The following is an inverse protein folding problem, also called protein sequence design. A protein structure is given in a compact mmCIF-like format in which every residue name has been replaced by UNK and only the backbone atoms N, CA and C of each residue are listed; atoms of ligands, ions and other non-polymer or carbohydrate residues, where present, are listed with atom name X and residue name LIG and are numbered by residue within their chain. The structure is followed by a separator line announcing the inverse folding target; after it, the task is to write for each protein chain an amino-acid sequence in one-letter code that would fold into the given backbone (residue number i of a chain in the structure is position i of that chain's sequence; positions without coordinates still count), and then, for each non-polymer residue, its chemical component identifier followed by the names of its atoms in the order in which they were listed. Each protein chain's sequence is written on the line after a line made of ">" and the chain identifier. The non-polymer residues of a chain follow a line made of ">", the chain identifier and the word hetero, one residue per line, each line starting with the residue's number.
data_IF_722797649022
#
_entry.id   IF_722797649022
#
_cell.length_a   1.000
_cell.length_b   1.000
_cell.length_c   1.000
_cell.angle_alpha   90.00
_cell.angle_beta   90.00
_cell.angle_gamma   90.00
#
_symmetry.space_group_name_H-M   'P 1'
#
loop_
_entity.id
_entity.type
_entity.pdbx_description
1 polymer ?
#
# COMPACT_ATOMS: atom_id res chain seq x y z
N UNK A 1 -14.75 -44.86 -37.08
CA UNK A 1 -15.32 -44.00 -38.14
C UNK A 1 -16.29 -43.41 -36.83
N UNK A 2 -16.83 -42.01 -37.65
CA UNK A 2 -17.82 -40.86 -36.73
C UNK A 2 -18.10 -40.95 -35.09
N UNK A 3 -17.74 -39.59 -34.47
CA UNK A 3 -18.27 -38.78 -34.58
C UNK A 3 -17.55 -37.52 -34.28
N UNK A 4 -18.56 -36.15 -34.31
CA UNK A 4 -17.84 -34.77 -34.97
C UNK A 4 -19.07 -33.94 -34.35
N UNK A 5 -19.34 -32.60 -34.04
CA UNK A 5 -19.68 -31.19 -33.96
C UNK A 5 -20.52 -31.76 -33.11
N UNK A 6 -20.41 -30.75 -31.73
CA UNK A 6 -21.41 -29.94 -30.68
C UNK A 6 -20.45 -29.42 -30.33
N UNK A 7 -20.27 -27.81 -30.63
CA UNK A 7 -19.46 -26.77 -29.53
C UNK A 7 -19.37 -25.28 -30.78
N UNK A 8 -20.44 -24.73 -31.03
CA UNK A 8 -20.42 -23.55 -31.36
C UNK A 8 -21.47 -22.35 -31.52
N UNK A 9 -22.42 -22.70 -30.74
CA UNK A 9 -23.59 -21.74 -30.25
C UNK A 9 -23.39 -20.37 -28.29
N UNK A 10 -22.37 -20.64 -28.52
CA UNK A 10 -21.76 -19.47 -27.29
C UNK A 10 -21.50 -18.44 -27.32
N UNK A 11 -20.69 -18.31 -28.98
CA UNK A 11 -20.22 -16.69 -29.06
C UNK A 11 -20.05 -15.74 -29.21
N UNK A 12 -22.13 -15.58 -29.92
CA UNK A 12 -22.90 -14.99 -29.91
C UNK A 12 -23.49 -13.84 -28.83
N UNK A 13 -24.26 -14.24 -27.85
CA UNK A 13 -24.16 -13.84 -26.85
C UNK A 13 -23.50 -12.64 -26.48
N UNK A 14 -22.04 -12.69 -25.57
CA UNK A 14 -21.28 -12.31 -25.09
C UNK A 14 -21.32 -11.10 -25.45
N UNK A 15 -21.31 -10.71 -27.16
CA UNK A 15 -20.79 -9.32 -27.70
C UNK A 15 -21.53 -8.13 -27.35
N UNK A 16 -23.02 -8.82 -27.53
CA UNK A 16 -23.64 -8.10 -27.27
C UNK A 16 -24.40 -7.08 -26.17
N UNK A 17 -23.61 -7.82 -24.86
CA UNK A 17 -23.93 -7.35 -23.61
C UNK A 17 -22.94 -6.64 -23.59
N UNK A 18 -21.15 -7.00 -23.84
CA UNK A 18 -20.31 -5.74 -23.84
C UNK A 18 -20.55 -3.93 -24.50
N UNK A 19 -21.02 -4.35 -25.62
CA UNK A 19 -21.89 -3.11 -26.47
C UNK A 19 -22.36 -2.31 -25.40
N UNK A 20 -23.89 -2.58 -24.95
CA UNK A 20 -24.43 -1.94 -24.15
C UNK A 20 -23.65 -1.25 -22.67
N UNK A 21 -22.95 -1.84 -22.27
CA UNK A 21 -22.41 -1.49 -21.28
C UNK A 21 -21.67 -0.19 -21.82
N UNK A 22 -20.82 0.25 -22.46
CA UNK A 22 -20.37 1.42 -23.42
C UNK A 22 -20.94 2.60 -23.57
N UNK A 23 -22.74 2.60 -23.92
CA UNK A 23 -22.93 3.54 -24.17
C UNK A 23 -23.87 4.16 -22.65
N UNK A 24 -23.74 3.51 -21.56
CA UNK A 24 -24.12 4.48 -19.95
C UNK A 24 -22.99 4.85 -19.69
N UNK A 25 -21.47 4.94 -19.95
CA UNK A 25 -20.68 5.98 -19.26
C UNK A 25 -20.06 7.01 -19.69
N UNK A 26 -21.18 7.73 -21.01
CA UNK A 26 -20.82 8.93 -21.56
C UNK A 26 -21.40 10.34 -21.70
N UNK A 27 -22.61 10.39 -20.33
CA UNK A 27 -23.60 11.08 -20.12
C UNK A 27 -22.75 12.11 -18.55
N UNK A 28 -22.10 11.63 -18.30
CA UNK A 28 -21.15 12.67 -17.05
C UNK A 28 -20.69 14.08 -17.54
N UNK A 29 -21.14 15.51 -18.27
CA UNK A 29 -20.05 16.33 -18.23
C UNK A 29 -21.13 17.43 -18.23
N UNK A 30 -20.62 18.28 -17.55
CA UNK A 30 -20.52 19.80 -17.17
C UNK A 30 -21.75 20.35 -16.74
N UNK A 31 -21.51 20.83 -15.60
CA UNK A 31 -21.73 21.86 -14.29
C UNK A 31 -19.99 23.07 -14.06
N UNK A 32 -19.56 23.19 -14.62
CA UNK A 32 -18.73 24.33 -14.62
C UNK A 32 -19.28 25.59 -13.55
N UNK A 33 -19.86 25.88 -12.30
CA UNK A 33 -19.92 27.24 -12.12
C UNK A 33 -18.66 28.13 -11.91
N UNK A 34 -18.25 28.66 -12.74
CA UNK A 34 -17.45 30.14 -12.43
C UNK A 34 -17.58 30.90 -11.16
N UNK A 35 -17.66 30.32 -9.59
CA UNK A 35 -17.37 31.52 -8.91
C UNK A 35 -16.60 32.31 -8.71
N UNK A 36 -17.08 33.97 -9.18
CA UNK A 36 -16.22 34.90 -9.11
C UNK A 36 -16.06 35.26 -7.27
N UNK A 37 -14.95 35.10 -7.06
CA UNK A 37 -14.89 34.82 -5.58
C UNK A 37 -14.22 36.60 -5.40
N UNK A 38 -15.01 37.01 -4.59
CA UNK A 38 -14.81 38.24 -4.10
C UNK A 38 -13.42 38.31 -3.30
N UNK A 39 -12.52 39.12 -3.23
CA UNK A 39 -11.70 39.51 -2.19
C UNK A 39 -11.72 39.78 -0.78
N UNK A 40 -12.10 38.51 0.17
CA UNK A 40 -12.71 39.44 1.37
C UNK A 40 -11.40 38.76 2.32
N UNK A 41 -10.94 40.42 2.46
CA UNK A 41 -9.89 41.01 3.06
C UNK A 41 -8.99 39.40 4.55
N UNK A 42 -8.70 38.79 3.90
CA UNK A 42 -8.11 37.44 5.08
C UNK A 42 -8.35 38.13 6.90
N UNK A 43 -9.09 37.74 7.33
CA UNK A 43 -8.49 38.31 8.70
C UNK A 43 -6.92 37.91 9.52
N UNK A 44 -6.31 38.98 9.81
CA UNK A 44 -5.08 38.72 10.16
C UNK A 44 -5.05 37.81 11.25
N UNK A 45 -4.56 36.80 11.03
CA UNK A 45 -4.63 35.39 12.68
C UNK A 45 -3.79 36.39 13.75
N UNK A 46 -4.11 37.13 14.76
CA UNK A 46 -3.76 37.48 16.00
C UNK A 46 -2.89 36.21 16.57
N UNK A 47 -1.55 36.80 17.02
CA UNK A 47 -0.68 36.10 17.71
C UNK A 47 -1.10 35.06 18.83
N UNK A 48 -2.04 34.32 19.09
CA UNK A 48 -2.33 33.20 19.42
C UNK A 48 -1.79 32.08 19.03
N UNK A 49 -0.61 31.29 20.20
CA UNK A 49 -0.04 30.08 20.01
C UNK A 49 -0.94 29.34 19.77
N UNK A 50 -0.91 29.16 18.04
CA UNK A 50 -1.61 27.92 17.51
C UNK A 50 -1.09 26.53 18.24
N UNK A 51 -1.88 26.44 19.34
CA UNK A 51 -2.05 24.68 19.88
C UNK A 51 -2.49 23.98 18.19
N UNK A 52 -1.57 23.68 17.66
CA UNK A 52 -1.55 22.78 16.60
C UNK A 52 -2.29 21.81 17.05
N UNK A 53 -3.75 21.24 16.52
CA UNK A 53 -4.05 20.32 17.08
C UNK A 53 -2.77 19.03 17.33
N UNK A 54 -2.62 18.37 18.32
CA UNK A 54 -1.70 17.08 18.65
C UNK A 54 -2.04 16.12 17.79
N UNK A 55 -2.29 15.89 16.63
CA UNK A 55 -2.53 14.98 15.55
C UNK A 55 -1.69 13.65 15.72
N UNK A 56 -2.00 12.31 16.25
CA UNK A 56 -1.22 11.23 16.41
C UNK A 56 0.21 11.46 15.47
N UNK A 57 1.40 11.39 15.90
CA UNK A 57 2.54 11.45 15.37
C UNK A 57 2.72 10.19 15.14
N UNK A 58 3.53 9.68 14.26
CA UNK A 58 3.80 8.40 13.50
C UNK A 58 5.35 8.12 13.58
N UNK A 59 6.23 7.65 14.37
CA UNK A 59 7.73 8.01 14.11
C UNK A 59 8.10 6.24 13.36
N UNK A 60 8.60 5.81 12.22
CA UNK A 60 9.08 4.99 11.72
C UNK A 60 10.57 5.49 11.27
N UNK A 61 11.80 4.65 11.71
CA UNK A 61 12.82 5.16 10.76
C UNK A 61 12.57 3.79 9.29
N UNK A 62 13.50 4.45 8.12
CA UNK A 62 13.32 3.98 7.19
C UNK A 62 13.61 2.37 7.12
N UNK A 63 12.49 1.72 6.80
CA UNK A 63 12.64 0.84 6.21
C UNK A 63 13.83 -0.22 6.06
N UNK A 64 14.21 -1.02 6.00
CA UNK A 64 15.30 -1.71 5.38
C UNK A 64 14.80 -3.17 4.31
N UNK A 65 15.01 -3.43 3.48
CA UNK A 65 14.76 -4.35 2.43
C UNK A 65 15.39 -5.48 2.35
N UNK A 66 15.58 -7.02 3.05
CA UNK A 66 16.78 -7.85 2.76
C UNK A 66 16.16 -9.05 2.44
N UNK A 67 17.48 -9.69 1.62
CA UNK A 67 17.32 -11.13 0.74
C UNK A 67 18.38 -12.11 1.81
N UNK A 68 17.71 -12.82 2.40
CA UNK A 68 18.12 -13.44 3.59
C UNK A 68 18.74 -14.93 3.02
N UNK A 69 18.42 -15.73 1.76
CA UNK A 69 18.71 -16.98 1.30
C UNK A 69 18.57 -16.25 -0.60
N UNK A 70 19.69 -16.53 -0.91
CA UNK A 70 19.93 -16.24 -2.53
C UNK A 70 18.47 -17.44 -3.55
N UNK A 71 18.60 -17.17 -4.73
CA UNK A 71 17.51 -17.58 -5.71
C UNK A 71 16.18 -18.10 -5.01
N UNK A 72 15.57 -17.71 -4.18
CA UNK A 72 14.82 -17.73 -3.49
C UNK A 72 13.54 -16.66 -3.89
N UNK A 73 13.90 -15.64 -4.39
CA UNK A 73 12.84 -14.55 -4.89
C UNK A 73 12.07 -14.24 -3.84
N UNK A 74 12.93 -14.41 -2.26
CA UNK A 74 11.78 -14.05 -1.23
C UNK A 74 12.96 -12.57 -0.41
N UNK A 75 12.04 -11.75 -0.59
CA UNK A 75 13.06 -10.35 0.44
C UNK A 75 11.43 -10.75 1.43
N UNK A 76 12.26 -10.07 2.46
CA UNK A 76 11.85 -9.07 3.93
C UNK A 76 11.94 -7.96 4.32
N UNK A 77 11.22 -7.04 4.59
CA UNK A 77 11.07 -5.59 4.33
C UNK A 77 10.87 -5.38 6.05
N UNK A 78 11.32 -4.76 6.70
CA UNK A 78 11.70 -4.92 8.09
C UNK A 78 11.85 -3.56 8.52
N UNK A 79 10.99 -3.23 9.61
CA UNK A 79 11.59 -1.54 10.44
C UNK A 79 12.24 -2.13 11.26
N UNK A 80 12.96 -1.29 12.49
CA UNK A 80 13.80 -1.38 13.89
C UNK A 80 12.66 -1.19 14.73
N UNK A 81 11.97 -0.04 14.11
CA UNK A 81 10.35 -0.16 15.42
C UNK A 81 9.78 1.17 14.66
N UNK A 82 8.44 0.82 14.77
CA UNK A 82 7.32 1.75 14.79
C UNK A 82 6.62 1.91 16.21
N UNK A 83 6.62 3.68 16.16
CA UNK A 83 6.22 4.32 17.35
C UNK A 83 5.08 5.43 16.89
N UNK A 84 4.05 5.06 17.45
CA UNK A 84 2.78 5.97 17.51
C UNK A 84 2.80 6.80 18.67
N UNK A 85 1.97 8.25 18.81
CA UNK A 85 1.38 8.80 19.83
C UNK A 85 0.05 9.22 19.51
N UNK A 86 -1.11 9.11 20.41
CA UNK A 86 -2.46 9.54 20.39
C UNK A 86 -2.38 10.74 20.63
N UNK A 87 -3.37 11.46 20.59
CA UNK A 87 -3.74 12.86 20.62
C UNK A 87 -4.14 12.72 22.11
N UNK A 88 -3.97 14.27 23.02
CA UNK A 88 -3.94 14.12 24.15
C UNK A 88 -5.58 14.14 24.49
N UNK A 89 -5.76 13.20 25.46
CA UNK A 89 -7.21 12.50 25.84
C UNK A 89 -7.77 11.51 25.03
N UNK A 90 -7.27 11.45 23.87
CA UNK A 90 -7.43 10.04 23.40
C UNK A 90 -6.74 8.68 23.79
N UNK A 91 -6.43 7.47 23.22
CA UNK A 91 -5.97 6.41 22.99
C UNK A 91 -5.75 5.84 21.98
N UNK A 92 -4.60 5.34 21.63
CA UNK A 92 -4.47 4.44 20.16
C UNK A 92 -5.34 3.12 20.25
N UNK A 93 -6.14 3.36 19.14
CA UNK A 93 -6.99 2.22 19.05
C UNK A 93 -6.54 0.91 17.48
N UNK A 94 -5.83 1.57 17.01
CA UNK A 94 -5.14 0.84 15.94
C UNK A 94 -4.00 1.23 14.98
N UNK A 95 -2.77 0.15 14.54
CA UNK A 95 -1.87 0.57 14.05
C UNK A 95 -1.64 -0.30 12.76
N UNK A 96 -2.20 0.00 11.29
CA UNK A 96 -1.55 -0.77 10.04
C UNK A 96 -0.53 -0.33 9.24
N UNK A 97 0.00 -1.66 8.48
CA UNK A 97 1.01 -1.59 7.78
C UNK A 97 0.27 -2.01 6.80
N UNK A 98 0.11 -1.13 5.13
CA UNK A 98 0.03 -1.99 3.66
C UNK A 98 1.38 -1.74 3.22
N UNK A 99 1.61 -2.93 2.81
CA UNK A 99 2.32 -2.41 1.61
C UNK A 99 1.79 -3.03 0.01
N UNK A 100 2.53 -2.21 -1.02
CA UNK A 100 1.57 -2.30 -2.52
C UNK A 100 0.16 -2.61 -2.22
N UNK A 101 -0.67 -1.56 -1.08
CA UNK A 101 -2.16 -1.36 -1.06
C UNK A 101 -2.67 -2.58 0.00
N UNK A 102 -1.82 -3.82 -0.02
CA UNK A 102 -1.95 -4.93 0.96
C UNK A 102 -1.80 -4.63 1.80
N UNK A 103 -2.48 -5.05 3.09
CA UNK A 103 -2.56 -4.90 4.81
C UNK A 103 -1.70 -6.38 5.06
N UNK A 104 -0.56 -5.74 5.09
CA UNK A 104 0.26 -6.70 5.92
C UNK A 104 0.93 -7.12 7.55
N UNK A 105 0.08 -5.78 8.28
CA UNK A 105 0.01 -5.51 9.67
C UNK A 105 -0.92 -5.28 9.89
N UNK A 106 -1.14 -5.53 11.16
CA UNK A 106 -2.51 -4.82 12.13
C UNK A 106 -2.44 -5.38 13.76
N UNK A 107 -2.00 -4.39 14.31
CA UNK A 107 -1.70 -4.00 15.71
C UNK A 107 -2.52 -2.96 16.51
N UNK A 108 -3.37 -3.59 17.38
CA UNK A 108 -4.40 -3.06 17.93
C UNK A 108 -3.66 -2.73 19.34
N UNK A 109 -4.48 -1.44 20.05
CA UNK A 109 -3.86 -0.78 21.26
C UNK A 109 -4.70 -0.95 22.09
N UNK A 110 -4.27 -1.17 23.50
CA UNK A 110 -5.25 -1.26 24.73
C UNK A 110 -5.43 -0.02 25.41
N UNK A 111 -5.99 0.96 25.02
CA UNK A 111 -5.94 2.13 26.29
C UNK A 111 -4.68 2.90 26.35
N UNK A 112 -3.62 2.77 25.63
CA UNK A 112 -2.52 3.60 25.85
C UNK A 112 -2.61 4.97 24.87
N UNK A 113 -1.84 5.97 25.25
CA UNK A 113 -1.72 6.84 24.62
C UNK A 113 -0.31 6.58 23.57
N UNK A 114 0.33 5.67 23.67
CA UNK A 114 0.88 5.19 23.16
C UNK A 114 0.94 3.95 22.55
N UNK A 115 1.96 3.71 21.26
CA UNK A 115 2.15 2.35 21.45
C UNK A 115 3.58 1.96 20.61
N UNK A 116 4.58 1.15 20.78
CA UNK A 116 5.52 0.97 20.71
C UNK A 116 5.87 -0.48 19.91
N UNK A 117 5.85 -0.98 18.69
CA UNK A 117 6.25 -1.83 18.18
C UNK A 117 7.64 -2.21 17.73
N UNK A 118 8.33 -3.17 18.44
CA UNK A 118 9.80 -3.10 17.77
C UNK A 118 9.48 -4.28 16.95
N UNK A 119 11.30 -3.90 16.13
CA UNK A 119 11.01 -5.12 14.74
C UNK A 119 11.10 -6.75 15.17
N UNK A 120 11.45 -6.79 16.25
CA UNK A 120 11.98 -8.28 16.13
C UNK A 120 10.16 -8.84 16.61
N UNK A 121 9.01 -7.79 16.81
CA UNK A 121 7.41 -8.32 16.77
C UNK A 121 7.08 -9.25 15.50
N UNK A 122 8.04 -8.20 14.00
CA UNK A 122 7.65 -8.70 12.99
C UNK A 122 8.53 -9.54 12.06
N UNK A 123 9.41 -10.12 12.68
CA UNK A 123 10.48 -11.37 12.79
C UNK A 123 9.97 -12.19 11.56
N UNK A 124 10.68 -12.56 10.35
CA UNK A 124 11.60 -12.10 9.95
C UNK A 124 11.37 -10.60 9.62
N UNK A 125 10.38 -10.43 9.29
CA UNK A 125 9.61 -9.08 8.50
C UNK A 125 8.43 -9.44 7.25
N UNK A 126 8.42 -8.68 6.62
CA UNK A 126 6.97 -8.86 5.60
C UNK A 126 8.04 -8.80 4.39
N UNK A 127 7.26 -10.40 4.20
CA UNK A 127 7.48 -11.02 2.87
C UNK A 127 7.17 -10.46 1.52
N UNK A 128 8.14 -9.76 0.68
CA UNK A 128 7.94 -9.76 -0.23
C UNK A 128 8.17 -10.35 -1.67
N UNK A 129 8.35 -10.19 -3.06
CA UNK A 129 8.90 -10.41 -3.94
C UNK A 129 10.53 -9.97 -4.15
N UNK A 130 11.67 -10.44 -4.37
CA UNK A 130 12.47 -9.86 -4.72
C UNK A 130 12.75 -8.44 -6.12
N UNK A 131 12.04 -9.17 -7.21
CA UNK A 131 12.41 -8.45 -8.49
C UNK A 131 13.46 -9.17 -9.38
N UNK A 132 13.70 -8.97 -10.45
CA UNK A 132 14.64 -9.29 -11.70
C UNK A 132 15.65 -8.50 -11.69
N UNK A 133 16.70 -8.57 -11.44
CA UNK A 133 17.90 -7.58 -11.56
C UNK A 133 17.63 -6.87 -13.21
N UNK A 134 17.73 -5.91 -13.18
CA UNK A 134 17.45 -5.04 -14.61
C UNK A 134 18.41 -5.00 -15.82
N UNK A 135 18.79 -6.26 -16.31
CA UNK A 135 19.91 -6.26 -17.15
C UNK A 135 21.53 -6.15 -16.67
N UNK A 136 21.98 -6.97 -17.55
CA UNK A 136 23.69 -7.30 -17.16
C UNK A 136 24.19 -5.92 -16.56
N UNK A 137 23.67 -4.74 -16.44
CA UNK A 137 24.80 -3.65 -16.10
C UNK A 137 23.99 -3.13 -14.67
N UNK A 138 22.86 -3.82 -14.22
CA UNK A 138 21.87 -3.58 -12.92
C UNK A 138 22.92 -3.51 -11.50
N UNK A 139 22.65 -2.27 -10.91
CA UNK A 139 22.53 -2.05 -9.52
C UNK A 139 22.72 -3.00 -8.51
N UNK A 140 22.31 -4.35 -8.68
CA UNK A 140 21.67 -5.17 -7.54
C UNK A 140 20.62 -5.22 -7.46
N UNK A 141 19.85 -4.11 -7.58
CA UNK A 141 18.30 -3.75 -7.31
C UNK A 141 17.23 -3.87 -7.83
N UNK A 142 16.21 -4.88 -7.21
CA UNK A 142 15.10 -5.24 -7.38
C UNK A 142 13.96 -4.35 -7.88
N UNK A 143 12.69 -4.82 -7.12
CA UNK A 143 11.58 -4.10 -7.28
C UNK A 143 11.47 -3.24 -5.66
N UNK A 144 10.75 -2.08 -6.07
CA UNK A 144 10.49 -1.08 -5.34
C UNK A 144 9.06 -1.40 -4.79
N UNK A 145 8.95 -0.92 -3.80
CA UNK A 145 7.56 -1.26 -2.77
C UNK A 145 6.92 -0.18 -2.50
N UNK A 146 5.55 0.15 -2.43
CA UNK A 146 5.42 1.60 -1.62
C UNK A 146 4.34 0.94 -0.42
N UNK A 147 4.61 1.64 0.90
CA UNK A 147 4.24 1.66 2.01
C UNK A 147 3.25 2.58 2.75
N UNK A 148 2.41 2.07 3.27
CA UNK A 148 1.62 3.09 4.28
C UNK A 148 1.61 2.66 5.78
N UNK A 149 2.22 3.63 6.53
CA UNK A 149 1.69 3.07 7.64
C UNK A 149 0.47 4.10 8.07
N UNK A 150 -0.69 3.29 8.83
CA UNK A 150 -1.55 4.73 9.50
C UNK A 150 -1.83 4.01 10.89
N UNK A 151 -2.11 5.10 11.65
CA UNK A 151 -3.04 4.89 13.03
C UNK A 151 -3.90 5.10 13.04
N UNK A 152 -4.60 5.09 13.56
CA UNK A 152 -6.14 5.59 14.76
C UNK A 152 -6.25 5.51 15.81
N UNK A 153 -6.77 6.74 16.36
CA UNK A 153 -6.88 6.83 18.11
C UNK A 153 -8.46 7.09 18.12
N UNK A 154 -8.89 6.70 19.42
CA UNK A 154 -10.13 6.74 20.01
C UNK A 154 -10.98 8.07 19.61
N UNK A 155 -10.71 8.80 18.98
CA UNK A 155 -10.85 10.15 19.07
C UNK A 155 -11.88 9.82 17.33
N UNK A 156 -11.47 8.69 16.19
CA UNK A 156 -11.45 8.88 15.11
C UNK A 156 -10.60 9.57 14.25
N UNK A 157 -9.72 10.28 14.73
CA UNK A 157 -8.32 10.96 14.07
C UNK A 157 -7.35 10.24 13.78
N UNK A 158 -7.12 9.93 12.34
CA UNK A 158 -5.99 8.80 11.38
C UNK A 158 -4.88 9.80 10.98
N UNK A 159 -3.55 9.69 11.09
CA UNK A 159 -2.58 9.67 10.86
C UNK A 159 -1.96 8.82 9.92
N UNK A 160 -0.79 9.23 9.22
CA UNK A 160 -0.23 8.28 8.24
C UNK A 160 0.88 8.40 7.74
N UNK A 161 2.38 7.27 8.07
CA UNK A 161 3.13 7.71 7.16
C UNK A 161 3.57 6.86 6.01
N UNK A 162 4.07 7.77 4.54
CA UNK A 162 4.15 6.84 3.67
C UNK A 162 6.09 7.12 3.27
N UNK A 163 6.24 6.12 2.21
CA UNK A 163 7.33 6.02 1.67
C UNK A 163 7.76 4.93 0.60
N UNK A 164 8.71 4.31 0.38
CA UNK A 164 9.49 3.54 -0.61
C UNK A 164 10.33 3.11 -0.31
N UNK A 165 10.70 1.35 -0.09
CA UNK A 165 11.63 0.76 -0.26
C UNK A 165 12.13 -0.05 -1.34
N UNK A 166 12.95 0.05 -1.58
CA UNK A 166 13.99 -1.00 -2.99
C UNK A 166 14.65 -1.98 -2.24
N UNK A 167 14.26 -3.15 -2.69
CA UNK A 167 14.49 -4.53 -2.50
C UNK A 167 15.40 -5.14 -3.51
N UNK A 168 16.87 -6.08 -2.91
CA UNK A 168 17.82 -6.10 -3.85
C UNK A 168 17.10 -7.35 -4.40
N UNK A 169 17.77 -7.20 -5.71
CA UNK A 169 17.32 -8.18 -7.11
C UNK A 169 17.52 -9.73 -6.84
N UNK A 170 17.01 -10.85 -6.99
CA UNK A 170 16.78 -12.04 -7.00
C UNK A 170 16.37 -12.98 -8.40
N UNK A 171 17.13 -13.88 -8.70
CA UNK A 171 17.02 -14.82 -10.03
C UNK A 171 16.56 -16.13 -9.13
N UNK A 172 15.15 -16.50 -9.21
CA UNK A 172 14.92 -18.16 -9.10
C UNK A 172 14.90 -18.60 -10.37
N UNK A 173 15.72 -19.29 -10.12
CA UNK A 173 15.87 -20.82 -11.32
C UNK A 173 15.06 -22.00 -11.03
N UNK A 174 13.90 -21.71 -11.68
CA UNK A 174 13.13 -23.09 -11.54
C UNK A 174 13.20 -24.31 -12.72
N UNK A 175 14.04 -25.05 -12.82
CA UNK A 175 13.80 -26.28 -13.39
C UNK A 175 12.77 -27.43 -13.63
N UNK A 176 12.20 -27.24 -15.27
CA UNK A 176 11.37 -28.09 -15.31
C UNK A 176 11.26 -29.70 -15.14
N UNK A 177 11.08 -29.89 -14.30
CA UNK A 177 11.32 -31.69 -13.95
C UNK A 177 11.17 -32.50 -15.04
N UNK A 178 12.24 -32.98 -15.45
CA UNK A 178 12.22 -33.83 -16.82
C UNK A 178 11.14 -34.21 -17.97
N UNK A 179 10.86 -33.37 -18.71
CA UNK A 179 9.92 -33.89 -19.83
C UNK A 179 10.47 -35.08 -20.92
N UNK A 180 10.36 -36.08 -20.33
CA UNK A 180 10.61 -37.11 -20.92
C UNK A 180 9.94 -36.95 -21.99
N UNK A 181 10.34 -37.20 -23.48
CA UNK A 181 9.79 -37.30 -24.75
C UNK A 181 9.08 -38.81 -24.30
#
# INVERSE_FOLDING_TARGET
>A
MKRSVIFRVGLGGLLCALVMVAVLAASAQRGSLTVLAMPVAAPTPAPGTVDAPTISFIDSPSPTCYLPTPETGACYIQWNYMYVTATAGSSIVSMTLAIDTQLRAYHTGFFQTSMYIPGEMTDPGYRVTCGVPPDDTSTGMGNTYTYVIRALDSSGLSTANYGSVTCPADTVHIYLPNLRR
#
